data_IF_118966741713
#
_entry.id   IF_118966741713
#
_cell.length_a   1.000
_cell.length_b   1.000
_cell.length_c   1.000
_cell.angle_alpha   90.00
_cell.angle_beta   90.00
_cell.angle_gamma   90.00
#
_symmetry.space_group_name_H-M   'P 1'
#
loop_
_entity.id
_entity.type
_entity.pdbx_description
1 polymer ?
#
# COMPACT_ATOMS: atom_id res chain seq x y z
N UNK A 1 -11.15 4.56 17.34
CA UNK A 1 -11.11 3.88 15.89
C UNK A 1 -10.94 2.39 15.59
N UNK A 2 -11.78 2.79 14.03
CA UNK A 2 -11.92 0.94 13.62
C UNK A 2 -12.86 0.95 14.40
N UNK A 3 -13.96 -0.28 13.14
CA UNK A 3 -15.32 -1.21 14.25
C UNK A 3 -14.75 -2.30 13.91
N UNK A 4 -15.57 -3.38 14.46
CA UNK A 4 -15.18 -4.94 14.82
C UNK A 4 -15.31 -5.64 13.34
N UNK A 5 -13.95 -5.92 13.05
CA UNK A 5 -13.94 -6.24 11.51
C UNK A 5 -13.71 -5.27 10.42
N UNK A 6 -13.49 -4.14 10.62
CA UNK A 6 -13.08 -2.68 10.20
C UNK A 6 -12.24 -1.81 10.37
N UNK A 7 -10.89 -2.33 10.58
CA UNK A 7 -9.93 -2.03 11.05
C UNK A 7 -9.85 -0.35 10.35
N UNK A 8 -9.10 1.05 10.58
CA UNK A 8 -8.77 1.97 10.45
C UNK A 8 -7.86 2.27 11.55
N UNK A 9 -6.51 2.63 10.72
CA UNK A 9 -5.57 3.46 11.46
C UNK A 9 -4.99 4.44 10.87
N UNK A 10 -4.49 4.99 12.00
CA UNK A 10 -4.16 6.47 11.81
C UNK A 10 -2.07 6.19 11.40
N UNK A 11 -1.32 7.06 10.71
CA UNK A 11 -0.02 7.11 10.34
C UNK A 11 0.15 8.55 11.66
N UNK A 12 1.36 8.38 12.72
CA UNK A 12 1.50 9.25 13.66
C UNK A 12 2.40 9.42 13.60
N UNK A 13 3.29 10.41 14.03
CA UNK A 13 4.72 10.26 14.72
C UNK A 13 4.66 10.49 16.20
N UNK A 14 5.25 9.48 17.09
CA UNK A 14 5.24 9.52 18.31
C UNK A 14 6.83 8.92 18.93
N UNK A 15 7.08 9.10 20.06
CA UNK A 15 8.05 8.47 20.70
C UNK A 15 7.77 6.88 20.95
N UNK A 16 8.76 6.33 20.70
CA UNK A 16 8.92 5.01 20.91
C UNK A 16 8.62 4.30 22.26
N UNK A 17 8.81 5.17 23.41
CA UNK A 17 8.72 4.22 24.68
C UNK A 17 6.95 4.88 24.97
N UNK A 18 6.68 5.16 23.75
CA UNK A 18 4.91 5.87 24.25
C UNK A 18 3.84 4.54 24.26
N UNK A 19 3.10 4.60 24.93
CA UNK A 19 1.46 3.28 24.13
C UNK A 19 1.63 3.35 23.01
N UNK A 20 1.06 2.53 22.14
CA UNK A 20 0.77 2.36 20.99
C UNK A 20 -0.53 3.30 20.82
N UNK A 21 -1.32 3.69 21.69
CA UNK A 21 -2.45 4.07 21.05
C UNK A 21 -2.03 5.49 22.63
N UNK A 22 -0.96 5.93 22.25
CA UNK A 22 -0.83 7.47 23.33
C UNK A 22 -0.99 8.46 22.82
N UNK A 23 -0.71 9.13 23.25
CA UNK A 23 -0.80 11.19 22.89
C UNK A 23 0.53 10.97 21.68
N UNK A 24 -0.08 11.37 20.63
CA UNK A 24 0.42 11.69 18.94
C UNK A 24 1.42 12.86 19.25
N UNK A 25 2.24 13.04 18.69
CA UNK A 25 2.92 14.08 18.49
C UNK A 25 2.26 15.10 17.11
N UNK A 26 2.50 14.24 16.53
CA UNK A 26 1.91 14.81 15.09
C UNK A 26 1.07 13.63 14.45
N UNK A 27 0.19 13.71 13.82
CA UNK A 27 -0.92 13.10 12.78
C UNK A 27 -0.01 13.60 11.31
N UNK A 28 0.21 12.47 10.61
CA UNK A 28 0.65 12.50 9.36
C UNK A 28 -0.23 12.16 8.50
N UNK A 29 -1.51 11.33 8.36
CA UNK A 29 -2.03 10.81 7.79
C UNK A 29 -2.96 9.71 8.32
N UNK A 30 -3.72 8.72 7.37
CA UNK A 30 -4.36 7.28 7.83
C UNK A 30 -4.00 6.72 6.66
N UNK A 31 -4.49 5.48 6.99
CA UNK A 31 -4.47 4.41 6.46
C UNK A 31 -5.57 3.11 6.20
N UNK A 32 -6.75 3.01 5.98
CA UNK A 32 -7.76 2.08 5.55
C UNK A 32 -7.37 0.83 4.32
N UNK A 33 -6.95 -0.33 4.97
CA UNK A 33 -6.61 -1.75 4.41
C UNK A 33 -7.53 -2.08 3.61
N UNK A 34 -8.63 -1.97 4.34
CA UNK A 34 -10.06 -2.29 3.21
C UNK A 34 -10.47 -1.76 1.86
N UNK A 35 -10.05 -0.51 1.61
CA UNK A 35 -10.41 0.21 0.38
C UNK A 35 -9.07 -0.06 -0.69
N UNK A 36 -9.47 -0.41 -2.08
CA UNK A 36 -8.73 -1.36 -3.26
C UNK A 36 -8.32 1.14 -3.79
N UNK A 37 -9.07 1.51 -3.81
CA UNK A 37 -8.83 2.62 -4.91
C UNK A 37 -7.93 3.74 -3.84
N UNK A 38 -8.62 4.44 -2.82
CA UNK A 38 -7.70 5.42 -2.17
C UNK A 38 -7.55 4.77 -0.36
N UNK A 39 -6.97 3.50 -0.63
CA UNK A 39 -6.13 3.07 0.97
C UNK A 39 -5.65 4.04 1.65
N UNK A 40 -4.91 5.09 1.28
CA UNK A 40 -4.27 6.21 2.08
C UNK A 40 -3.89 7.54 1.81
N UNK A 41 -4.15 8.33 2.99
CA UNK A 41 -3.66 9.90 2.63
C UNK A 41 -2.54 10.21 3.78
N UNK A 42 -1.72 10.97 3.06
CA UNK A 42 -0.51 11.45 3.71
C UNK A 42 0.03 13.25 3.57
N UNK A 43 0.19 13.74 4.50
CA UNK A 43 1.09 14.92 4.11
C UNK A 43 2.20 14.97 3.93
N UNK A 44 2.87 14.79 2.78
CA UNK A 44 4.25 14.60 2.35
C UNK A 44 4.97 15.20 2.55
N UNK A 45 4.89 16.80 3.33
CA UNK A 45 5.62 17.72 3.11
C UNK A 45 6.40 17.14 4.96
N UNK A 46 5.23 16.91 5.19
CA UNK A 46 5.52 16.91 7.04
C UNK A 46 6.08 15.60 7.02
N UNK A 47 5.97 14.35 6.66
CA UNK A 47 6.48 13.23 6.23
C UNK A 47 8.26 13.24 6.17
N UNK A 48 8.13 14.25 5.04
CA UNK A 48 10.22 14.52 4.41
C UNK A 48 10.44 15.17 5.48
N UNK A 49 9.97 16.02 6.40
CA UNK A 49 10.53 17.23 7.37
C UNK A 49 11.17 15.93 8.38
N UNK A 50 9.82 15.33 8.68
CA UNK A 50 9.89 13.96 10.26
C UNK A 50 10.76 13.13 9.65
N UNK A 51 11.36 12.80 8.58
CA UNK A 51 12.31 11.76 7.98
C UNK A 51 13.62 12.46 8.21
N UNK A 52 14.15 13.70 7.37
CA UNK A 52 15.12 14.70 7.44
C UNK A 52 15.57 14.65 8.85
N UNK A 53 14.31 15.00 10.09
CA UNK A 53 15.11 14.72 11.51
C UNK A 53 15.26 13.61 12.33
N UNK A 54 15.48 12.53 11.16
CA UNK A 54 15.75 11.43 11.55
C UNK A 54 14.75 10.22 12.30
N UNK A 55 13.51 10.68 12.07
CA UNK A 55 12.40 9.65 12.47
C UNK A 55 12.75 8.64 11.46
N UNK A 56 12.64 7.40 12.34
CA UNK A 56 12.26 5.87 12.18
C UNK A 56 11.34 5.34 11.98
N UNK A 57 10.29 4.88 10.38
CA UNK A 57 9.40 4.18 9.98
C UNK A 57 9.38 3.11 10.59
N UNK A 58 7.84 2.78 10.69
CA UNK A 58 7.82 1.02 11.27
C UNK A 58 7.70 0.17 9.42
N UNK A 59 8.21 -0.81 9.59
CA UNK A 59 7.62 -2.05 8.69
C UNK A 59 6.40 -1.28 7.59
N UNK A 60 5.18 -1.64 8.51
CA UNK A 60 4.34 -1.30 7.14
C UNK A 60 4.07 0.15 6.82
N UNK A 61 4.31 1.22 7.44
CA UNK A 61 4.49 2.61 7.14
C UNK A 61 5.71 2.79 6.30
N UNK A 62 6.76 1.78 6.46
CA UNK A 62 7.60 2.09 5.76
C UNK A 62 7.29 1.54 3.95
N UNK A 63 6.74 0.77 3.93
CA UNK A 63 6.06 0.00 3.01
C UNK A 63 5.32 0.58 2.06
N UNK A 64 4.28 1.43 2.84
CA UNK A 64 3.26 2.50 2.74
C UNK A 64 4.01 3.69 1.96
N UNK A 65 4.91 4.10 2.47
CA UNK A 65 6.08 5.20 2.31
C UNK A 65 6.33 4.90 0.30
N UNK A 66 6.87 3.79 0.42
CA UNK A 66 7.75 3.22 -0.49
C UNK A 66 6.50 2.98 -2.03
N UNK A 67 5.33 2.64 -1.63
CA UNK A 67 4.30 2.36 -2.47
C UNK A 67 3.79 3.22 -3.42
N UNK A 68 3.44 5.01 -2.37
CA UNK A 68 3.33 6.03 -2.91
C UNK A 68 4.76 6.71 -3.60
N UNK A 69 5.99 5.95 -3.43
CA UNK A 69 7.21 7.11 -4.25
C UNK A 69 7.53 8.43 -3.12
N UNK A 70 7.56 8.26 -2.00
CA UNK A 70 8.31 9.49 -1.26
C UNK A 70 9.62 8.49 -0.61
N UNK A 71 9.72 7.88 -0.73
CA UNK A 71 11.12 6.63 -0.74
C UNK A 71 12.41 7.25 -1.82
N UNK A 72 11.39 7.37 -3.07
CA UNK A 72 12.28 7.44 -3.67
C UNK A 72 12.42 9.17 -4.01
N UNK A 73 11.19 10.01 -4.09
CA UNK A 73 11.53 11.54 -3.57
C UNK A 73 12.71 11.76 -2.79
N UNK A 74 12.72 11.01 -1.29
CA UNK A 74 13.69 11.81 -0.56
C UNK A 74 15.01 11.08 -0.80
N UNK A 75 14.73 9.89 -1.52
CA UNK A 75 16.42 9.66 -1.98
C UNK A 75 16.88 10.63 -3.25
N UNK A 76 16.09 10.98 -4.04
CA UNK A 76 16.68 12.19 -4.96
C UNK A 76 16.77 13.44 -4.06
N UNK A 77 16.39 13.43 -3.28
CA UNK A 77 16.54 14.82 -2.43
C UNK A 77 17.87 14.62 -1.84
N UNK A 78 18.00 13.37 -1.46
CA UNK A 78 19.39 13.28 -0.65
C UNK A 78 20.75 13.72 -1.52
N UNK A 79 20.58 13.09 -2.88
CA UNK A 79 21.25 13.29 -3.66
C UNK A 79 21.61 14.69 -3.96
N UNK A 80 20.69 15.39 -4.00
CA UNK A 80 21.03 17.09 -4.31
C UNK A 80 20.17 17.21 -5.99
N UNK A 81 19.09 16.08 -6.09
CA UNK A 81 18.48 16.76 -7.75
C UNK A 81 17.74 17.86 -7.50
N UNK A 82 17.33 18.93 -8.30
CA UNK A 82 16.53 19.64 -8.47
C UNK A 82 14.96 19.16 -8.06
N UNK A 83 14.19 20.42 -7.75
CA UNK A 83 12.43 19.79 -7.60
C UNK A 83 12.28 19.59 -9.04
N UNK A 84 12.73 20.16 -9.81
CA UNK A 84 11.91 19.50 -11.92
C UNK A 84 12.50 18.27 -11.94
N UNK A 85 13.76 17.72 -12.06
CA UNK A 85 13.63 16.60 -12.13
C UNK A 85 13.33 15.58 -10.84
N UNK A 86 13.08 15.85 -9.44
CA UNK A 86 12.09 15.01 -8.94
C UNK A 86 11.33 14.63 -9.38
N UNK A 87 10.01 16.11 -9.72
CA UNK A 87 8.69 15.92 -10.22
C UNK A 87 8.85 15.25 -11.60
N UNK A 88 9.38 15.33 -12.57
CA UNK A 88 9.78 14.19 -13.86
C UNK A 88 9.79 12.72 -13.49
N UNK A 89 11.06 12.58 -13.03
CA UNK A 89 11.32 11.10 -12.14
C UNK A 89 10.26 10.71 -11.41
N UNK A 90 8.91 11.34 -10.44
CA UNK A 90 8.18 10.78 -9.97
C UNK A 90 7.10 10.57 -10.59
N UNK A 91 6.73 11.60 -11.80
CA UNK A 91 5.79 11.04 -12.65
C UNK A 91 5.97 9.74 -13.69
N UNK A 92 7.40 9.83 -14.08
CA UNK A 92 7.48 8.62 -15.00
C UNK A 92 7.71 7.07 -13.94
N UNK A 93 8.28 7.40 -12.58
CA UNK A 93 7.75 6.39 -11.74
C UNK A 93 6.52 5.93 -11.69
N UNK A 94 5.49 6.88 -11.43
CA UNK A 94 3.92 6.47 -10.79
C UNK A 94 3.47 5.96 -12.30
N UNK A 95 3.82 6.55 -13.55
CA UNK A 95 3.02 6.07 -14.90
C UNK A 95 3.78 4.12 -14.70
N UNK A 96 5.09 4.33 -14.73
CA UNK A 96 5.48 2.80 -14.66
C UNK A 96 5.26 2.02 -13.65
N UNK A 97 4.31 2.31 -12.67
CA UNK A 97 4.47 1.38 -11.50
C UNK A 97 2.64 1.39 -12.02
N UNK A 98 1.73 2.19 -12.47
CA UNK A 98 0.53 2.23 -12.95
C UNK A 98 0.40 1.27 -14.01
N UNK A 99 1.48 1.00 -15.09
CA UNK A 99 1.35 -0.26 -15.93
C UNK A 99 1.80 -1.34 -15.30
N UNK A 100 2.25 -1.42 -14.01
CA UNK A 100 2.69 -2.45 -13.29
C UNK A 100 1.17 -3.19 -12.08
N UNK A 101 1.11 -1.94 -11.77
CA UNK A 101 -0.53 -2.12 -11.36
C UNK A 101 -1.83 -3.18 -12.17
N UNK A 102 -1.51 -2.22 -13.78
CA UNK A 102 -2.36 -2.89 -14.29
C UNK A 102 -2.32 -3.89 -15.05
N UNK A 103 -0.67 -4.60 -14.94
CA UNK A 103 -0.27 -5.93 -15.44
C UNK A 103 -0.73 -7.17 -14.59
N UNK A 104 -0.49 -6.69 -13.00
CA UNK A 104 -0.63 -7.78 -12.19
C UNK A 104 -2.33 -7.64 -11.75
N UNK A 105 -2.96 -6.60 -12.35
CA UNK A 105 -5.15 -6.68 -11.95
C UNK A 105 -5.06 -7.88 -13.11
N UNK A 106 -4.54 -7.70 -14.35
CA UNK A 106 -5.01 -8.38 -15.38
C UNK A 106 -4.39 -9.98 -15.37
N UNK A 107 -3.15 -10.07 -14.74
CA UNK A 107 -2.74 -11.77 -14.35
C UNK A 107 -3.62 -11.82 -13.07
N UNK A 108 -4.02 -11.19 -12.57
CA UNK A 108 -4.94 -11.65 -10.70
C UNK A 108 -6.50 -11.98 -11.15
N UNK A 109 -6.70 -11.12 -12.22
CA UNK A 109 -7.78 -11.79 -13.13
C UNK A 109 -8.06 -12.73 -13.76
N UNK A 110 -7.21 -12.90 -14.39
CA UNK A 110 -6.60 -14.47 -15.21
C UNK A 110 -6.56 -15.52 -14.44
N UNK A 111 -6.09 -15.67 -13.43
CA UNK A 111 -5.27 -16.58 -12.10
C UNK A 111 -6.81 -16.81 -11.31
N UNK A 112 -7.93 -15.52 -11.16
CA UNK A 112 -8.85 -16.27 -10.92
C UNK A 112 -9.79 -16.49 -11.72
N UNK A 113 -9.95 -16.43 -13.14
CA UNK A 113 -10.73 -16.96 -14.30
C UNK A 113 -9.85 -18.48 -14.24
N UNK A 114 -9.15 -19.14 -13.63
CA UNK A 114 -8.08 -20.24 -14.02
C UNK A 114 -8.99 -20.89 -12.87
N UNK A 115 -8.77 -20.18 -11.87
CA UNK A 115 -8.86 -21.15 -10.29
C UNK A 115 -10.72 -21.25 -10.26
N UNK A 116 -11.21 -20.23 -10.73
CA UNK A 116 -12.92 -20.13 -11.25
C UNK A 116 -13.12 -21.60 -12.02
N UNK A 117 -12.53 -21.56 -12.98
CA UNK A 117 -12.52 -22.86 -13.92
C UNK A 117 -12.09 -24.02 -13.65
N UNK A 118 -11.21 -24.50 -12.61
CA UNK A 118 -10.72 -25.25 -12.20
C UNK A 118 -11.66 -25.71 -11.03
N UNK A 119 -12.33 -25.19 -10.20
CA UNK A 119 -13.31 -25.16 -8.86
C UNK A 119 -14.70 -25.42 -9.81
N UNK A 120 -14.66 -24.93 -10.67
CA UNK A 120 -16.00 -25.41 -12.12
C UNK A 120 -16.05 -26.97 -12.23
N UNK A 121 -14.51 -27.04 -12.51
CA UNK A 121 -14.36 -28.16 -13.28
C UNK A 121 -14.44 -29.80 -12.11
N UNK A 122 -13.84 -29.52 -11.52
CA UNK A 122 -13.91 -30.17 -10.23
C UNK A 122 -15.23 -30.43 -9.82
N UNK A 123 -16.43 -29.85 -9.09
CA UNK A 123 -17.30 -29.30 -8.84
C UNK A 123 -18.49 -30.30 -10.00
N UNK A 124 -18.34 -30.50 -11.02
CA UNK A 124 -18.91 -31.37 -12.06
C UNK A 124 -18.17 -32.41 -11.78
N UNK A 125 -17.55 -33.01 -12.23
CA UNK A 125 -16.91 -34.14 -12.07
C UNK A 125 -17.35 -35.19 -10.42
N UNK A 126 -17.39 -34.25 -9.43
CA UNK A 126 -17.90 -34.75 -8.26
C UNK A 126 -19.48 -34.87 -8.34
N UNK A 127 -19.88 -34.19 -9.14
CA UNK A 127 -21.77 -34.70 -9.65
C UNK A 127 -21.93 -35.92 -10.13
N UNK A 128 -20.55 -36.21 -11.26
CA UNK A 128 -21.42 -37.54 -12.15
C UNK A 128 -20.58 -38.11 -11.15
N UNK A 129 -20.32 -38.77 -10.45
CA UNK A 129 -19.60 -39.95 -9.85
C UNK A 129 -20.57 -40.58 -8.87
N UNK A 130 -21.82 -39.69 -8.23
CA UNK A 130 -22.66 -40.08 -7.99
C UNK A 130 -24.37 -40.43 -8.03
N UNK A 131 -24.36 -40.71 -9.18
CA UNK A 131 -25.76 -40.77 -10.19
C UNK A 131 -24.85 -42.52 -10.82
N UNK A 132 -24.25 -43.53 -10.63
CA UNK A 132 -23.60 -44.55 -10.43
C UNK A 132 -23.76 -45.59 -9.76
N UNK A 133 -24.10 -45.26 -8.22
CA UNK A 133 -24.44 -46.71 -7.25
C UNK A 133 -25.95 -46.88 -7.14
#
# INVERSE_FOLDING_TARGET
MGRRKRPFYRIVAIDSRTRRDGPEIERLGWFDPLKIDVAVNLDEDRIIDWLQKGAQPSETVSNILSSVGLQYKMHLIREGKSEEEIASALTEWQLRQEEIRVRKADKKKAKKKEVAADKTFAAEKTAETDDKK
#
